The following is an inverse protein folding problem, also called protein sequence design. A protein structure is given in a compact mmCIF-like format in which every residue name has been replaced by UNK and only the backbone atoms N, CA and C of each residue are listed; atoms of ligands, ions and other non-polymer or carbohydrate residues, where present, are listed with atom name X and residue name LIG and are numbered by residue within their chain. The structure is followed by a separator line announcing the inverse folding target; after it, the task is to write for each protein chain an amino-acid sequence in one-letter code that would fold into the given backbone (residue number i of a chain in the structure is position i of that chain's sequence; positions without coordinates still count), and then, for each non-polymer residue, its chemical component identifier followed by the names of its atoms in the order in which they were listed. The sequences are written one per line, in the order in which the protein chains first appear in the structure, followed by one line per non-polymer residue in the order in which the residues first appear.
data_IF_488113511121
#
_entry.id   IF_488113511121
#
_cell.length_a   1.000
_cell.length_b   1.000
_cell.length_c   1.000
_cell.angle_alpha   90.00
_cell.angle_beta   90.00
_cell.angle_gamma   90.00
#
_symmetry.space_group_name_H-M   'P 1'
#
loop_
_entity.id
_entity.type
_entity.pdbx_description
1 polymer ?
#
# COMPACT_ATOMS: atom_id res chain seq x y z
N UNK A 1 -15.59 21.30 21.44
CA UNK A 1 -14.63 20.27 20.80
C UNK A 1 -15.84 19.88 20.46
N UNK A 2 -17.39 19.70 20.14
CA UNK A 2 -18.37 19.39 18.89
C UNK A 2 -17.66 19.37 17.23
N UNK A 3 -17.64 21.24 17.15
CA UNK A 3 -17.05 21.53 16.03
C UNK A 3 -15.61 20.58 15.03
N UNK A 4 -14.92 19.68 16.08
CA UNK A 4 -13.54 19.32 16.00
C UNK A 4 -14.12 18.32 15.36
N UNK A 5 -15.11 17.23 15.95
CA UNK A 5 -15.88 15.85 15.67
C UNK A 5 -16.53 15.82 14.15
N UNK A 6 -16.72 17.03 13.89
CA UNK A 6 -17.64 17.04 12.68
C UNK A 6 -16.83 17.81 11.38
N UNK A 7 -15.43 18.53 11.43
CA UNK A 7 -14.55 18.45 10.82
C UNK A 7 -13.42 17.32 10.42
N UNK A 8 -13.38 16.97 11.45
CA UNK A 8 -12.21 15.56 11.38
C UNK A 8 -12.99 14.74 10.48
N UNK A 9 -14.55 14.43 10.34
CA UNK A 9 -15.43 13.24 9.83
C UNK A 9 -15.43 13.99 8.08
N UNK A 10 -15.32 15.47 8.10
CA UNK A 10 -15.31 15.89 6.38
C UNK A 10 -13.75 15.21 5.83
N UNK A 11 -13.06 16.01 6.99
CA UNK A 11 -11.38 15.70 6.21
C UNK A 11 -11.63 14.50 6.13
N UNK A 12 -12.00 13.09 6.42
CA UNK A 12 -11.10 11.62 6.61
C UNK A 12 -11.85 11.73 5.40
N UNK A 13 -13.57 11.80 4.73
CA UNK A 13 -14.28 11.58 3.23
C UNK A 13 -12.92 12.13 2.82
N UNK A 14 -12.46 13.32 2.62
CA UNK A 14 -11.12 14.11 1.69
C UNK A 14 -10.00 13.14 1.30
N UNK A 15 -9.40 12.44 2.64
CA UNK A 15 -8.44 11.42 2.88
C UNK A 15 -8.78 10.10 2.05
N UNK A 16 -9.76 9.56 2.27
CA UNK A 16 -10.03 8.78 1.47
C UNK A 16 -10.51 8.70 0.22
N UNK A 17 -11.12 9.80 -0.13
CA UNK A 17 -10.50 10.03 -1.86
C UNK A 17 -9.42 9.75 -2.19
N UNK A 18 -8.27 10.48 -1.45
CA UNK A 18 -7.22 10.31 -1.51
C UNK A 18 -6.10 8.64 -2.08
N UNK A 19 -6.61 8.23 -0.88
CA UNK A 19 -6.53 6.57 -0.61
C UNK A 19 -7.02 5.89 -2.31
N UNK A 20 -8.10 5.89 -2.56
CA UNK A 20 -8.62 5.56 -3.80
C UNK A 20 -7.93 6.19 -4.97
N UNK A 21 -7.51 7.01 -5.13
CA UNK A 21 -6.74 7.74 -6.33
C UNK A 21 -5.97 6.92 -6.52
N UNK A 22 -4.30 7.16 -5.10
CA UNK A 22 -2.93 6.23 -5.12
C UNK A 22 -3.33 4.58 -4.98
N UNK A 23 -4.49 4.13 -4.60
CA UNK A 23 -4.68 2.53 -5.01
C UNK A 23 -4.57 2.55 -6.73
N UNK A 24 -5.83 3.30 -7.13
CA UNK A 24 -5.40 3.38 -8.88
C UNK A 24 -4.21 3.67 -9.91
N UNK A 25 -3.61 4.31 -8.59
CA UNK A 25 -1.86 4.70 -9.39
C UNK A 25 -1.16 3.73 -9.36
N UNK A 26 -0.99 2.96 -8.12
CA UNK A 26 -0.48 1.99 -7.74
C UNK A 26 -0.66 0.64 -8.78
N UNK A 27 -2.22 0.56 -8.77
CA UNK A 27 -2.95 -1.13 -9.50
C UNK A 27 -2.50 -0.18 -11.26
N UNK A 28 -2.31 0.31 -12.06
CA UNK A 28 -1.82 0.88 -13.23
C UNK A 28 -0.25 0.63 -13.27
N UNK A 29 0.55 0.99 -12.28
CA UNK A 29 1.98 1.09 -11.89
C UNK A 29 1.74 -0.81 -11.85
N UNK A 30 1.37 -0.99 -11.09
CA UNK A 30 1.55 -3.21 -10.62
C UNK A 30 0.59 -3.25 -12.58
N UNK A 31 -0.09 -3.11 -13.15
CA UNK A 31 -0.57 -3.53 -14.44
C UNK A 31 0.72 -3.57 -15.58
N UNK A 32 1.02 -2.25 -15.76
CA UNK A 32 2.02 -1.85 -16.25
C UNK A 32 2.82 -2.37 -16.51
N UNK A 33 3.58 -2.96 -15.39
CA UNK A 33 4.67 -3.95 -14.88
C UNK A 33 4.41 -5.77 -15.32
N UNK A 34 3.39 -5.61 -14.88
CA UNK A 34 3.14 -7.03 -15.21
C UNK A 34 2.15 -7.74 -16.91
N UNK A 35 1.99 -6.66 -17.45
CA UNK A 35 1.59 -6.77 -19.15
C UNK A 35 2.92 -6.16 -19.87
N UNK A 36 3.56 -5.89 -19.29
CA UNK A 36 4.91 -5.29 -20.00
C UNK A 36 4.85 -4.42 -21.02
N UNK A 37 3.97 -2.71 -20.25
CA UNK A 37 3.15 -2.01 -20.82
C UNK A 37 4.21 -1.26 -21.99
N UNK A 38 3.67 -0.77 -23.23
CA UNK A 38 5.08 -0.06 -24.10
C UNK A 38 5.08 1.45 -23.42
N UNK A 39 6.26 1.76 -23.51
CA UNK A 39 6.97 2.60 -23.14
C UNK A 39 7.24 2.91 -21.78
N UNK A 40 6.95 1.38 -21.58
CA UNK A 40 7.84 0.64 -19.29
C UNK A 40 8.98 0.09 -19.46
N UNK A 41 9.54 0.08 -18.71
CA UNK A 41 11.06 -0.79 -18.44
C UNK A 41 10.49 -2.24 -18.47
N UNK A 42 9.74 -2.42 -18.35
CA UNK A 42 8.95 -3.87 -18.54
C UNK A 42 8.68 -4.62 -19.82
N UNK A 43 8.60 -3.27 -20.84
CA UNK A 43 8.42 -3.61 -22.18
C UNK A 43 9.53 -4.27 -23.01
N UNK A 44 10.46 -4.66 -22.65
CA UNK A 44 11.71 -4.97 -23.15
C UNK A 44 12.03 -6.34 -22.70
N UNK A 45 11.38 -6.93 -22.11
CA UNK A 45 11.12 -8.34 -21.23
C UNK A 45 11.90 -8.37 -20.08
N UNK A 46 12.72 -9.60 -19.68
CA UNK A 46 13.02 -9.94 -17.90
C UNK A 46 14.55 -9.68 -18.07
N UNK A 47 15.05 -9.09 -19.06
CA UNK A 47 16.51 -8.62 -19.40
C UNK A 47 16.59 -7.84 -18.73
N UNK A 48 16.33 -6.23 -19.56
CA UNK A 48 16.37 -5.32 -19.03
C UNK A 48 15.31 -5.05 -17.59
N UNK A 49 14.36 -5.28 -17.41
CA UNK A 49 13.58 -5.67 -15.98
C UNK A 49 14.75 -5.94 -14.92
N UNK A 50 15.41 -6.45 -14.93
CA UNK A 50 16.55 -7.26 -13.77
C UNK A 50 17.32 -6.30 -13.78
N UNK A 51 17.70 -6.04 -15.21
CA UNK A 51 19.12 -5.56 -14.74
C UNK A 51 18.91 -3.64 -13.87
N UNK A 52 17.33 -3.18 -14.61
CA UNK A 52 16.82 -2.06 -13.98
C UNK A 52 16.62 -2.19 -12.54
N UNK A 53 16.10 -3.49 -11.91
CA UNK A 53 15.74 -3.81 -10.61
C UNK A 53 17.02 -3.81 -9.99
N UNK A 54 18.22 -4.60 -10.16
CA UNK A 54 19.74 -4.66 -10.03
C UNK A 54 20.34 -3.17 -9.74
N UNK A 55 20.19 -2.07 -10.59
CA UNK A 55 20.11 -0.97 -10.88
C UNK A 55 19.50 0.03 -8.80
N UNK A 56 18.03 -0.31 -8.84
CA UNK A 56 17.45 0.13 -8.25
C UNK A 56 17.75 -0.08 -6.39
N UNK A 57 17.83 -1.75 -6.77
CA UNK A 57 18.70 -2.15 -5.53
C UNK A 57 19.65 -1.82 -4.85
N UNK A 58 20.99 -1.69 -5.65
CA UNK A 58 22.17 -1.01 -5.53
C UNK A 58 22.01 0.68 -4.80
N UNK A 59 21.24 0.78 -5.70
CA UNK A 59 21.37 2.86 -5.08
C UNK A 59 20.57 2.96 -4.12
N UNK A 60 19.48 2.05 -4.12
CA UNK A 60 18.71 2.40 -2.92
C UNK A 60 18.04 1.84 -1.84
N UNK A 61 18.24 0.46 -1.96
CA UNK A 61 17.99 -0.48 -0.77
C UNK A 61 19.03 -1.30 -0.46
N UNK A 62 20.56 -1.54 -1.23
CA UNK A 62 21.60 -1.81 -0.69
C UNK A 62 21.88 -2.24 0.84
N UNK A 63 22.22 -2.96 1.67
CA UNK A 63 23.08 -3.34 3.04
C UNK A 63 24.80 -3.45 2.65
N UNK A 64 25.42 -2.92 3.28
CA UNK A 64 26.93 -3.50 2.77
C UNK A 64 26.56 -4.50 4.14
N UNK A 65 26.19 -4.65 5.13
CA UNK A 65 26.15 -5.90 6.05
C UNK A 65 25.60 -7.16 5.85
N UNK A 66 24.84 -7.15 4.81
CA UNK A 66 23.84 -8.24 4.21
C UNK A 66 24.93 -9.56 3.69
N UNK A 67 24.56 -10.82 3.50
CA UNK A 67 25.27 -12.02 3.23
C UNK A 67 26.58 -11.76 3.88
N UNK A 68 26.94 -11.48 5.11
CA UNK A 68 28.28 -11.41 5.67
C UNK A 68 29.40 -10.36 4.74
N UNK A 69 28.97 -9.41 4.68
CA UNK A 69 29.83 -8.31 3.71
C UNK A 69 30.01 -9.18 2.35
N UNK A 70 29.11 -9.82 1.89
CA UNK A 70 28.81 -10.62 0.60
C UNK A 70 28.63 -9.61 -0.46
N UNK A 71 27.97 -8.36 -0.33
CA UNK A 71 27.68 -7.36 -1.11
C UNK A 71 28.56 -6.33 -1.09
N UNK A 72 30.03 -5.96 -0.95
CA UNK A 72 30.49 -5.09 -0.92
C UNK A 72 30.81 -4.77 -1.85
N UNK A 73 31.43 -5.27 -2.90
CA UNK A 73 31.74 -4.77 -4.50
C UNK A 73 30.23 -4.33 -5.20
N UNK A 74 29.63 -4.61 -4.81
CA UNK A 74 27.79 -4.19 -5.87
C UNK A 74 26.99 -2.90 -4.88
N UNK A 75 27.22 -2.84 -3.58
CA UNK A 75 27.12 -1.98 -2.77
C UNK A 75 27.87 -0.67 -2.65
N UNK A 76 29.02 -0.71 -3.10
CA UNK A 76 30.25 0.52 -3.36
C UNK A 76 29.75 1.56 -3.73
N UNK A 77 28.66 1.61 -5.26
CA UNK A 77 27.99 2.81 -5.87
C UNK A 77 26.98 3.32 -5.14
N UNK A 78 26.60 3.12 -3.63
CA UNK A 78 25.45 3.46 -3.25
C UNK A 78 25.90 4.87 -2.49
N UNK A 79 25.56 5.87 -2.73
CA UNK A 79 25.27 6.83 -1.69
C UNK A 79 24.93 6.53 -0.01
N UNK A 80 25.72 6.61 0.41
CA UNK A 80 25.18 6.15 1.96
C UNK A 80 23.57 5.88 2.41
N UNK A 81 22.88 4.58 1.72
CA UNK A 81 21.48 4.35 1.92
C UNK A 81 21.41 5.50 3.18
N UNK A 82 20.42 6.11 3.82
CA UNK A 82 19.79 6.50 4.89
C UNK A 82 19.32 5.32 5.27
N UNK A 83 19.14 4.32 6.48
CA UNK A 83 18.19 3.68 7.28
C UNK A 83 16.81 3.90 7.08
N UNK A 84 16.49 4.74 6.01
CA UNK A 84 14.89 5.10 5.75
C UNK A 84 14.98 4.14 4.78
N UNK A 85 15.92 3.65 3.51
CA UNK A 85 15.26 2.53 2.82
C UNK A 85 15.71 1.28 2.60
N UNK A 86 17.24 1.20 3.53
CA UNK A 86 17.71 -0.15 3.48
C UNK A 86 17.07 -0.92 3.95
N UNK A 87 16.85 -2.33 3.07
CA UNK A 87 15.86 -3.64 2.80
C UNK A 87 14.30 -3.23 2.84
N UNK A 88 13.87 -1.83 2.42
CA UNK A 88 12.67 -1.63 2.59
C UNK A 88 11.34 -2.50 1.17
N UNK A 89 12.23 -2.34 0.22
CA UNK A 89 11.81 -3.46 -0.73
C UNK A 89 11.70 -4.86 -0.51
N UNK A 90 11.95 -5.28 0.41
CA UNK A 90 11.70 -7.13 0.90
C UNK A 90 11.04 -6.87 2.20
N UNK A 91 11.17 -6.19 3.14
CA UNK A 91 10.72 -5.91 4.80
C UNK A 91 9.90 -5.46 5.01
N UNK A 92 8.67 -5.94 4.38
CA UNK A 92 7.35 -5.45 4.74
C UNK A 92 7.11 -4.83 6.08
N UNK A 93 7.45 -5.74 7.31
CA UNK A 93 7.31 -4.95 8.23
C UNK A 93 8.00 -3.67 8.57
N UNK A 94 9.30 -3.40 8.13
CA UNK A 94 10.04 -2.26 7.99
C UNK A 94 9.12 -1.11 7.04
N UNK A 95 8.63 -1.49 6.25
CA UNK A 95 7.76 -0.47 5.58
C UNK A 95 6.76 -0.34 6.09
N UNK A 96 5.54 -1.32 6.17
CA UNK A 96 4.58 -1.30 5.89
C UNK A 96 3.66 -1.59 7.47
N UNK A 97 4.60 -2.50 8.50
CA UNK A 97 4.48 -2.77 9.89
C UNK A 97 4.39 -1.29 10.47
N UNK A 98 5.50 -0.79 10.33
CA UNK A 98 6.28 0.42 11.22
C UNK A 98 5.13 1.33 11.12
N UNK A 99 4.65 1.80 12.04
CA UNK A 99 4.03 3.44 11.78
C UNK A 99 2.82 3.22 11.39
N UNK A 100 1.85 4.38 11.38
CA UNK A 100 0.16 4.50 10.78
C UNK A 100 0.53 5.20 9.77
N UNK A 101 1.34 6.11 9.47
CA UNK A 101 1.54 7.00 7.95
C UNK A 101 2.73 6.82 7.45
N UNK A 102 2.94 6.81 5.83
CA UNK A 102 3.66 6.88 5.34
C UNK A 102 3.87 8.21 3.90
N UNK A 103 5.34 8.74 4.28
CA UNK A 103 5.46 10.15 3.01
C UNK A 103 5.45 9.96 1.64
N UNK A 104 4.59 9.65 1.09
CA UNK A 104 3.90 8.86 -0.17
C UNK A 104 2.69 9.35 -0.56
N UNK A 105 2.65 10.29 -1.97
CA UNK A 105 1.75 10.41 -2.35
C UNK A 105 1.74 10.63 -3.42
N UNK A 106 0.84 9.86 -4.45
CA UNK A 106 1.32 9.16 -5.83
C UNK A 106 0.35 10.54 -6.73
N UNK A 107 -0.16 11.67 -6.13
CA UNK A 107 -1.35 12.74 -6.63
C UNK A 107 -0.66 13.61 -7.26
N UNK A 108 0.74 13.86 -6.09
CA UNK A 108 1.82 15.35 -6.88
C UNK A 108 2.79 15.22 -7.54
N UNK A 109 3.73 16.04 -7.20
CA UNK A 109 4.65 16.65 -8.37
C UNK A 109 5.78 15.59 -7.48
N UNK A 110 6.07 15.34 -6.08
CA UNK A 110 6.97 15.34 -6.00
C UNK A 110 7.57 13.80 -5.39
N UNK A 111 9.03 12.82 -6.10
CA UNK A 111 8.47 12.15 -5.71
C UNK A 111 9.50 11.55 -4.35
N UNK A 112 9.09 10.55 -3.32
CA UNK A 112 9.59 10.63 -1.71
C UNK A 112 9.83 9.48 -2.43
N UNK A 113 10.93 8.69 -1.07
CA UNK A 113 11.96 8.05 -0.67
C UNK A 113 10.89 6.89 -0.47
N UNK A 114 9.61 6.96 0.54
CA UNK A 114 8.47 5.94 0.95
C UNK A 114 7.59 5.56 -0.43
N UNK A 115 7.56 6.85 -1.69
CA UNK A 115 6.85 6.24 -2.91
C UNK A 115 7.67 5.01 -3.47
N UNK A 116 8.48 5.21 -3.45
CA UNK A 116 9.90 4.33 -4.76
C UNK A 116 10.03 2.80 -3.35
N UNK A 117 9.83 2.95 -1.81
CA UNK A 117 10.19 1.56 -1.04
C UNK A 117 8.30 0.99 -1.47
N UNK A 118 7.36 1.97 -1.47
CA UNK A 118 6.11 1.30 -1.61
C UNK A 118 6.19 0.46 -2.74
N UNK A 119 6.53 1.22 -4.06
CA UNK A 119 6.58 0.19 -5.64
C UNK A 119 7.53 -0.46 -5.39
N UNK A 120 8.58 -0.29 -4.87
CA UNK A 120 9.60 -1.32 -5.06
C UNK A 120 9.25 -2.86 -4.11
N UNK A 121 8.80 -2.63 -3.29
CA UNK A 121 7.83 -3.88 -1.97
C UNK A 121 6.83 -4.41 -3.26
N UNK A 122 5.82 -3.44 -3.71
CA UNK A 122 4.92 -4.26 -4.46
C UNK A 122 5.30 -5.32 -5.84
N UNK A 123 6.55 -4.40 -6.06
CA UNK A 123 7.41 -5.26 -7.22
C UNK A 123 8.09 -6.45 -7.69
N UNK A 124 8.75 -6.82 -5.66
CA UNK A 124 9.18 -7.96 -5.47
C UNK A 124 8.00 -8.76 -4.73
N UNK A 125 7.00 -8.43 -4.06
CA UNK A 125 5.72 -9.52 -4.21
C UNK A 125 5.30 -9.79 -5.36
N UNK A 126 4.31 -9.07 -6.24
CA UNK A 126 3.66 -9.56 -7.52
C UNK A 126 3.97 -10.12 -8.58
N UNK A 127 5.06 -8.98 -8.67
CA UNK A 127 5.82 -8.37 -10.42
C UNK A 127 7.54 -9.37 -10.26
N UNK A 128 7.90 -10.06 -9.20
CA UNK A 128 9.58 -10.43 -9.40
C UNK A 128 9.69 -11.71 -10.32
N UNK A 129 8.83 -11.89 -11.48
CA UNK A 129 9.26 -12.99 -12.25
C UNK A 129 8.61 -12.20 -13.36
N UNK A 130 9.14 -11.93 -14.81
CA UNK A 130 8.47 -11.49 -16.08
C UNK A 130 8.97 -12.64 -16.80
N UNK A 131 8.10 -12.87 -17.86
CA UNK A 131 8.64 -14.03 -18.73
C UNK A 131 9.51 -13.34 -20.17
N UNK A 132 10.40 -14.44 -20.32
CA UNK A 132 11.80 -14.19 -20.58
C UNK A 132 11.67 -13.96 -22.31
N UNK A 133 10.62 -13.79 -22.76
CA UNK A 133 9.91 -13.11 -24.02
C UNK A 133 8.89 -12.25 -24.51
N UNK A 134 8.00 -11.93 -24.56
CA UNK A 134 7.06 -10.81 -24.42
C UNK A 134 6.60 -11.62 -25.94
N UNK A 135 5.36 -12.08 -26.03
CA UNK A 135 4.73 -12.98 -27.21
C UNK A 135 4.16 -11.65 -28.41
N UNK A 136 4.77 -11.67 -29.71
CA UNK A 136 4.84 -10.69 -30.27
C UNK A 136 3.17 -10.94 -31.37
N UNK A 137 2.42 -9.77 -31.72
CA UNK A 137 1.46 -9.88 -32.77
C UNK A 137 1.78 -11.07 -33.94
N UNK A 138 2.67 -11.18 -34.12
CA UNK A 138 2.92 -12.43 -35.37
C UNK A 138 3.32 -13.68 -34.94
N UNK A 139 3.81 -14.02 -33.55
CA UNK A 139 3.82 -14.58 -32.96
C UNK A 139 2.57 -15.41 -31.96
N UNK A 140 1.60 -14.54 -32.24
CA UNK A 140 0.33 -15.03 -31.91
C UNK A 140 -0.79 -15.50 -32.99
N UNK A 141 -0.43 -15.39 -34.28
CA UNK A 141 -1.03 -15.53 -35.57
C UNK A 141 -0.47 -16.70 -36.11
N UNK A 142 1.00 -17.05 -36.37
CA UNK A 142 1.81 -17.87 -37.04
C UNK A 142 1.73 -19.19 -36.14
N UNK A 143 2.10 -19.19 -34.51
CA UNK A 143 2.33 -20.37 -33.83
C UNK A 143 1.50 -20.92 -33.10
N UNK A 144 0.98 -22.42 -33.63
CA UNK A 144 -0.05 -23.25 -33.15
C UNK A 144 0.39 -23.32 -31.27
N UNK A 145 -0.03 -22.51 -30.49
CA UNK A 145 -0.29 -22.69 -29.03
C UNK A 145 0.63 -21.76 -28.40
N UNK A 146 0.55 -20.27 -29.16
CA UNK A 146 0.82 -19.20 -28.49
C UNK A 146 -0.30 -18.59 -28.08
N UNK A 147 -1.54 -18.82 -28.84
CA UNK A 147 -2.69 -18.21 -28.14
C UNK A 147 -3.13 -18.73 -26.69
N UNK A 148 -2.80 -20.14 -26.55
CA UNK A 148 -3.22 -20.69 -25.36
C UNK A 148 -1.96 -20.20 -24.12
N UNK A 149 -0.62 -20.20 -24.55
CA UNK A 149 -0.25 -19.58 -23.38
C UNK A 149 -0.05 -18.03 -23.24
N UNK A 150 -0.94 -17.34 -24.15
CA UNK A 150 -1.07 -15.94 -23.92
C UNK A 150 -2.29 -16.10 -22.65
N UNK A 151 -3.43 -16.67 -22.69
CA UNK A 151 -4.49 -17.30 -22.41
C UNK A 151 -3.71 -17.42 -21.07
N UNK A 152 -3.09 -18.27 -20.66
CA UNK A 152 -2.36 -18.65 -19.52
C UNK A 152 -1.51 -17.32 -18.31
N UNK A 153 -0.63 -17.02 -19.74
CA UNK A 153 -0.32 -15.78 -18.71
C UNK A 153 -0.76 -14.37 -18.38
N UNK A 154 -2.23 -14.18 -19.31
CA UNK A 154 -2.93 -12.99 -18.77
C UNK A 154 -3.96 -13.38 -17.41
N UNK A 155 -4.11 -15.05 -17.54
CA UNK A 155 -4.76 -15.61 -16.28
C UNK A 155 -3.44 -15.53 -15.17
N UNK A 156 -2.76 -15.77 -14.98
CA UNK A 156 -1.63 -15.26 -13.97
C UNK A 156 -1.82 -13.68 -13.68
N UNK A 157 -1.56 -12.97 -14.69
CA UNK A 157 -1.60 -11.09 -14.18
C UNK A 157 -2.94 -10.80 -13.56
N UNK A 158 -4.21 -11.78 -14.31
CA UNK A 158 -5.67 -11.38 -13.42
C UNK A 158 -5.48 -12.04 -11.76
N UNK A 159 -4.93 -13.04 -11.28
CA UNK A 159 -4.73 -13.58 -9.85
C UNK A 159 -3.28 -12.05 -9.66
N UNK A 160 -2.32 -12.21 -10.24
CA UNK A 160 -1.59 -11.32 -9.48
C UNK A 160 -2.00 -9.92 -9.00
N UNK A 161 -3.05 -9.28 -10.25
CA UNK A 161 -3.48 -8.09 -10.00
C UNK A 161 -4.34 -7.95 -8.85
N UNK A 162 -5.50 -9.22 -8.45
CA UNK A 162 -6.13 -8.88 -7.47
C UNK A 162 -5.79 -9.64 -6.18
N UNK A 163 -4.70 -10.11 -6.00
CA UNK A 163 -3.74 -9.93 -4.87
C UNK A 163 -2.80 -8.49 -4.88
N UNK A 164 -2.72 -8.13 -5.49
CA UNK A 164 -1.66 -6.97 -5.81
C UNK A 164 -2.64 -6.18 -5.50
N UNK A 165 -4.28 -5.78 -5.00
CA UNK A 165 -4.94 -4.65 -5.15
C UNK A 165 -5.11 -4.91 -4.03
N UNK A 166 -5.09 -5.78 -3.25
CA UNK A 166 -4.91 -6.03 -1.79
C UNK A 166 -3.99 -4.94 -0.66
N UNK A 167 -2.56 -5.46 -1.12
CA UNK A 167 -1.89 -4.77 -1.10
C UNK A 167 -1.84 -3.02 -1.49
N UNK A 168 -2.34 -3.01 -2.48
CA UNK A 168 -2.31 -1.60 -3.25
C UNK A 168 -3.51 -0.83 -2.12
N UNK A 169 -4.11 -1.38 -1.96
CA UNK A 169 -5.21 -0.85 -0.48
C UNK A 169 -4.83 -0.37 0.43
N UNK A 170 -3.78 -1.43 1.06
CA UNK A 170 -2.96 -1.07 2.34
C UNK A 170 -1.78 -0.17 2.56
N UNK A 171 -1.26 0.06 1.55
CA UNK A 171 -0.50 1.02 1.20
C UNK A 171 -1.20 2.16 0.73
N UNK A 172 -2.45 2.76 0.15
CA UNK A 172 -2.79 3.49 -0.17
C UNK A 172 -3.26 4.43 1.57
N UNK A 173 -3.99 3.15 2.25
CA UNK A 173 -4.66 3.61 3.24
C UNK A 173 -3.48 4.22 4.46
N UNK A 174 -2.31 4.08 3.92
CA UNK A 174 -1.43 4.26 5.34
C UNK A 174 -0.88 5.76 4.30
N UNK A 175 -0.52 5.70 3.17
CA UNK A 175 -0.11 6.75 2.68
C UNK A 175 -0.25 8.30 2.84
N UNK A 176 0.17 9.51 2.53
CA UNK A 176 -0.49 10.61 3.37
C UNK A 176 -1.57 11.18 2.92
N UNK A 177 -2.46 12.06 3.41
CA UNK A 177 -4.27 12.33 3.70
C UNK A 177 -4.16 13.36 3.06
N UNK A 178 -4.97 13.84 2.95
CA UNK A 178 -5.49 15.73 2.13
C UNK A 178 -5.19 16.37 3.63
N UNK A 179 -4.49 16.13 4.82
CA UNK A 179 -4.20 17.02 5.39
C UNK A 179 -5.03 18.18 6.68
N UNK A 180 -6.49 17.56 5.70
CA UNK A 180 -7.38 18.65 6.16
C UNK A 180 -7.86 18.66 8.10
N UNK A 181 -7.69 17.62 8.48
CA UNK A 181 -7.96 16.92 9.71
C UNK A 181 -6.65 16.99 10.92
N UNK A 182 -5.47 17.49 9.78
CA UNK A 182 -4.31 17.21 10.79
C UNK A 182 -3.96 18.16 12.12
N UNK A 183 -4.74 19.57 11.84
CA UNK A 183 -4.58 20.78 13.32
C UNK A 183 -5.72 19.68 14.07
N UNK A 184 -6.58 19.03 13.82
CA UNK A 184 -7.91 18.88 14.60
C UNK A 184 -7.19 17.27 15.40
N UNK A 185 -7.00 16.13 14.46
CA UNK A 185 -5.58 15.08 15.26
C UNK A 185 -5.44 15.43 16.00
N UNK A 186 -4.17 16.25 15.76
CA UNK A 186 -3.14 17.18 16.71
C UNK A 186 -3.51 17.74 18.09
N UNK A 187 -4.62 18.49 18.06
CA UNK A 187 -5.65 19.23 19.23
C UNK A 187 -6.00 17.56 20.12
N UNK A 188 -6.34 16.79 19.13
CA UNK A 188 -7.32 16.09 20.23
C UNK A 188 -5.93 14.86 20.79
N UNK A 189 -4.99 14.21 20.30
CA UNK A 189 -3.44 14.07 20.90
C UNK A 189 -3.10 14.98 21.57
N UNK A 190 -3.07 16.02 21.67
CA UNK A 190 -3.01 17.09 22.47
C UNK A 190 -3.37 16.99 24.27
N UNK A 191 -5.01 16.78 23.56
CA UNK A 191 -5.74 16.63 24.86
C UNK A 191 -5.26 15.19 25.72
N UNK A 192 -5.52 14.18 24.91
CA UNK A 192 -4.94 12.88 25.53
C UNK A 192 -3.58 12.48 26.27
N UNK A 193 -3.40 13.89 26.15
CA UNK A 193 -2.10 13.96 26.88
C UNK A 193 -0.37 13.78 26.44
N UNK A 194 -0.52 13.51 24.71
CA UNK A 194 0.68 13.88 24.35
C UNK A 194 1.37 15.17 24.06
N UNK A 195 2.49 15.54 24.16
CA UNK A 195 3.38 16.90 23.61
C UNK A 195 2.92 17.17 22.07
N UNK A 196 3.26 18.29 21.67
CA UNK A 196 2.81 18.83 20.53
C UNK A 196 3.72 18.53 19.77
N UNK A 197 5.02 17.69 20.27
CA UNK A 197 5.81 17.03 19.63
C UNK A 197 5.82 15.70 19.50
N UNK A 198 5.47 15.22 20.42
CA UNK A 198 4.82 13.80 20.56
C UNK A 198 3.34 13.37 19.69
N UNK A 199 2.50 14.59 19.75
CA UNK A 199 1.54 14.12 18.88
C UNK A 199 2.01 14.05 17.18
N UNK A 200 3.22 14.94 16.80
CA UNK A 200 4.04 15.11 15.43
C UNK A 200 4.39 14.08 14.91
N UNK A 201 4.81 13.29 15.72
CA UNK A 201 5.90 11.61 15.70
C UNK A 201 4.56 10.85 15.78
N UNK A 202 3.96 10.83 16.35
CA UNK A 202 2.90 9.86 16.06
C UNK A 202 1.74 9.79 15.11
N UNK A 203 1.21 10.60 14.09
CA UNK A 203 0.41 11.20 13.50
C UNK A 203 1.08 11.33 12.06
N UNK A 204 2.02 11.89 11.60
CA UNK A 204 3.68 11.89 11.10
C UNK A 204 4.05 10.58 10.59
N UNK A 205 4.93 10.86 9.54
CA UNK A 205 5.06 9.52 8.86
C UNK A 205 6.38 9.53 9.50
N UNK A 206 7.29 8.33 9.64
CA UNK A 206 8.24 8.45 10.38
C UNK A 206 9.97 8.77 9.51
N UNK A 207 9.59 8.22 8.02
CA UNK A 207 10.46 8.94 7.23
C UNK A 207 10.45 10.16 6.95
N UNK A 208 10.53 11.58 7.57
CA UNK A 208 10.20 12.83 7.49
C UNK A 208 11.25 13.22 6.40
N UNK A 209 11.35 13.48 5.31
CA UNK A 209 12.50 14.06 4.33
C UNK A 209 12.25 15.38 4.02
N UNK A 210 12.36 16.35 5.68
CA UNK A 210 12.20 17.33 5.73
C UNK A 210 11.05 18.05 5.52
N UNK A 211 9.90 17.70 5.10
CA UNK A 211 8.34 18.41 4.95
C UNK A 211 7.50 17.35 5.95
N UNK A 212 6.80 18.26 6.46
CA UNK A 212 5.67 18.20 7.08
C UNK A 212 4.57 17.03 6.30
N UNK A 213 4.59 15.74 6.71
CA UNK A 213 3.68 14.72 6.24
C UNK A 213 2.30 14.94 6.86
N UNK A 214 1.13 14.55 5.82
CA UNK A 214 0.05 14.74 6.21
C UNK A 214 -0.55 13.35 6.74
N UNK A 215 -1.82 13.69 7.94
CA UNK A 215 -1.95 11.77 8.86
C UNK A 215 -2.85 11.25 7.19
N UNK A 216 -2.05 10.12 7.61
CA UNK A 216 -3.04 9.24 7.15
C UNK A 216 -4.30 8.59 7.37
N UNK A 217 -4.94 8.17 6.28
CA UNK A 217 -6.52 7.73 6.52
C UNK A 217 -6.95 7.06 7.33
N UNK A 218 -5.99 5.74 7.96
CA UNK A 218 -5.55 4.73 8.82
C UNK A 218 -5.42 5.42 10.41
N UNK A 219 -4.28 6.83 10.15
CA UNK A 219 -4.06 7.25 11.30
C UNK A 219 -5.19 8.14 11.87
N UNK A 220 -6.07 8.81 10.99
CA UNK A 220 -7.29 9.31 11.75
C UNK A 220 -8.29 8.45 11.82
N UNK A 221 -8.50 7.27 11.45
CA UNK A 221 -9.61 6.49 11.99
C UNK A 221 -9.25 5.82 13.13
N UNK A 222 -7.74 5.61 13.34
CA UNK A 222 -7.20 5.05 14.50
C UNK A 222 -7.56 5.97 15.40
N UNK A 223 -7.78 7.03 15.33
CA UNK A 223 -7.47 8.07 16.27
C UNK A 223 -9.10 8.30 16.80
N UNK A 224 -9.67 7.96 16.04
CA UNK A 224 -11.17 7.97 15.72
C UNK A 224 -12.25 7.06 16.36
N UNK A 225 -11.30 5.92 16.16
CA UNK A 225 -12.29 4.72 16.38
C UNK A 225 -11.64 3.62 17.78
N UNK A 226 -10.62 4.47 18.23
CA UNK A 226 -10.02 3.80 19.74
C UNK A 226 -9.43 4.86 20.39
N UNK A 227 -8.51 5.57 20.12
CA UNK A 227 -7.52 6.43 21.24
C UNK A 227 -8.93 7.58 21.77
N UNK A 228 -9.69 8.14 21.14
CA UNK A 228 -10.35 9.41 21.73
C UNK A 228 -11.51 8.63 22.78
N UNK A 229 -11.71 7.48 22.54
CA UNK A 229 -12.57 6.64 23.58
C UNK A 229 -11.81 6.27 24.94
N UNK A 230 -10.66 6.52 25.03
CA UNK A 230 -9.59 6.00 26.16
C UNK A 230 -9.09 7.37 27.13
N UNK A 231 -9.86 8.49 26.74
CA UNK A 231 -9.96 9.52 27.77
C UNK A 231 -11.16 9.82 28.51
N UNK A 232 -11.37 9.68 29.89
CA UNK A 232 -12.21 10.18 30.72
C UNK A 232 -13.24 11.23 30.59
N UNK A 233 -12.28 12.52 29.90
CA UNK A 233 -12.87 13.58 29.66
C UNK A 233 -13.68 13.91 28.58
N UNK A 234 -13.20 12.91 27.31
CA UNK A 234 -14.56 13.00 26.03
C UNK A 234 -15.68 12.19 26.78
N UNK A 235 -15.87 11.50 27.81
CA UNK A 235 -17.48 10.84 28.24
C UNK A 235 -17.96 12.48 29.21
N UNK A 236 -17.45 12.72 30.04
CA UNK A 236 -17.73 13.83 30.84
C UNK A 236 -18.61 15.29 29.64
N UNK A 237 -18.07 15.45 28.29
CA UNK A 237 -17.84 16.56 27.90
C UNK A 237 -19.45 15.95 26.76
N UNK A 238 -19.38 14.52 26.92
CA UNK A 238 -20.58 14.00 26.16
C UNK A 238 -21.78 13.78 26.81
N UNK A 239 -21.68 14.24 28.14
CA UNK A 239 -23.10 14.20 29.21
C UNK A 239 -23.44 15.40 29.27
N UNK A 240 -22.66 16.93 29.28
CA UNK A 240 -23.17 17.87 29.22
C UNK A 240 -24.52 18.86 28.76
N UNK A 241 -24.61 18.35 27.43
CA UNK A 241 -26.02 18.69 26.96
C UNK A 241 -26.66 17.85 25.89
N UNK A 242 -28.26 17.60 25.89
CA UNK A 242 -28.92 17.19 25.22
C UNK A 242 -29.04 16.93 23.22
N UNK A 243 -28.01 18.17 23.43
CA UNK A 243 -27.86 18.70 21.99
C UNK A 243 -26.39 18.48 21.18
N UNK A 244 -25.41 18.02 22.64
CA UNK A 244 -24.16 17.90 21.80
C UNK A 244 -24.17 16.21 21.79
N UNK A 245 -24.90 15.35 22.73
CA UNK A 245 -25.33 13.85 22.85
C UNK A 245 -25.75 13.76 21.33
N UNK A 246 -26.50 14.08 21.10
CA UNK A 246 -27.28 13.89 19.12
C UNK A 246 -26.40 14.17 18.53
N UNK A 247 -25.79 15.67 18.30
CA UNK A 247 -24.62 15.64 17.24
C UNK A 247 -23.74 14.73 17.34
N UNK A 248 -23.21 14.43 18.11
CA UNK A 248 -22.06 13.75 18.64
C UNK A 248 -22.29 12.30 18.39
N UNK A 249 -23.95 11.76 18.71
CA UNK A 249 -24.27 10.42 18.19
C UNK A 249 -24.59 10.25 16.66
N UNK A 250 -24.63 11.48 16.22
CA UNK A 250 -25.04 11.04 14.47
C UNK A 250 -23.35 11.01 13.81
N UNK A 251 -22.37 11.71 14.70
CA UNK A 251 -21.70 11.49 14.22
C UNK A 251 -20.66 10.20 14.25
N UNK A 252 -20.90 9.41 15.59
CA UNK A 252 -20.17 8.19 15.88
C UNK A 252 -20.76 7.42 14.90
N UNK A 253 -22.29 7.01 14.77
CA UNK A 253 -22.94 6.73 13.66
C UNK A 253 -22.29 6.87 12.56
N UNK A 254 -22.14 7.86 12.13
CA UNK A 254 -21.53 8.19 10.60
C UNK A 254 -20.01 7.30 10.83
N UNK A 255 -19.37 7.75 11.82
CA UNK A 255 -17.93 6.73 11.58
C UNK A 255 -17.67 5.52 11.83
N UNK A 256 -18.45 4.70 12.57
CA UNK A 256 -19.10 3.50 12.55
C UNK A 256 -19.37 2.51 11.08
N UNK A 257 -20.19 3.54 10.56
CA UNK A 257 -20.77 3.51 9.26
C UNK A 257 -19.64 3.15 8.30
N UNK A 258 -19.01 4.08 8.63
CA UNK A 258 -17.67 3.78 7.39
C UNK A 258 -16.62 2.85 7.70
N UNK A 259 -16.32 2.57 9.49
CA UNK A 259 -15.49 1.25 9.51
C UNK A 259 -16.49 0.03 9.31
N UNK A 260 -17.79 -0.11 9.45
CA UNK A 260 -18.35 -0.78 9.01
C UNK A 260 -18.33 -1.26 7.62
N UNK A 261 -18.11 -0.74 6.74
CA UNK A 261 -18.02 -0.40 5.34
C UNK A 261 -16.01 -0.74 4.75
N UNK A 262 -15.57 -0.45 5.53
CA UNK A 262 -13.95 -1.28 5.59
C UNK A 262 -13.94 -2.28 5.90
N UNK A 263 -14.36 -2.97 7.25
CA UNK A 263 -14.72 -4.42 7.27
C UNK A 263 -15.08 -4.84 6.45
N UNK A 264 -16.30 -4.77 5.31
CA UNK A 264 -16.99 -5.62 4.58
C UNK A 264 -15.80 -5.35 3.12
N UNK A 265 -15.36 -4.11 2.90
CA UNK A 265 -14.40 -4.13 1.62
C UNK A 265 -13.12 -5.03 2.07
N UNK A 266 -12.96 -5.07 3.61
CA UNK A 266 -11.66 -6.44 3.95
C UNK A 266 -12.23 -7.50 3.96
N UNK A 267 -13.48 -8.23 4.28
CA UNK A 267 -13.98 -9.40 3.93
C UNK A 267 -13.58 -9.68 2.33
N UNK A 268 -14.37 -8.54 2.07
CA UNK A 268 -14.28 -8.88 0.31
C UNK A 268 -13.16 -9.04 -0.70
N UNK A 269 -12.43 -8.77 -0.19
CA UNK A 269 -10.55 -9.11 -0.26
C UNK A 269 -10.45 -10.49 0.04
N UNK A 270 -10.72 -10.44 1.45
CA UNK A 270 -10.19 -11.94 2.14
C UNK A 270 -10.66 -12.94 1.00
N UNK A 271 -12.17 -12.98 0.87
CA UNK A 271 -12.66 -14.14 0.37
C UNK A 271 -12.23 -14.21 -1.10
N UNK A 272 -12.37 -12.73 -1.85
CA UNK A 272 -11.61 -13.23 -2.98
C UNK A 272 -9.84 -13.90 -3.07
N UNK A 273 -9.46 -13.69 -2.18
CA UNK A 273 -7.94 -13.73 -2.03
C UNK A 273 -7.96 -15.31 -1.83
N UNK A 274 -9.14 -16.05 -1.16
CA UNK A 274 -9.33 -17.39 -0.64
C UNK A 274 -9.66 -18.49 -1.99
N UNK A 275 -10.24 -17.21 -2.76
CA UNK A 275 -11.57 -18.46 -3.79
C UNK A 275 -10.07 -18.22 -5.05
N UNK A 276 -9.28 -17.53 -5.23
CA UNK A 276 -7.76 -17.70 -5.74
C UNK A 276 -6.96 -18.59 -5.41
N UNK A 277 -6.97 -18.39 -4.18
CA UNK A 277 -5.97 -19.74 -3.51
C UNK A 277 -6.84 -21.49 -4.02
N UNK A 278 -8.39 -21.31 -3.87
CA UNK A 278 -8.66 -23.02 -4.47
C UNK A 278 -8.65 -22.90 -5.76
N UNK A 279 -8.81 -22.22 -6.44
CA UNK A 279 -8.43 -22.26 -8.07
C UNK A 279 -7.04 -22.76 -8.35
N UNK A 280 -6.16 -22.21 -7.48
CA UNK A 280 -4.89 -22.53 -7.22
C UNK A 280 -4.61 -23.75 -7.57
N UNK A 281 -5.09 -24.12 -6.21
CA UNK A 281 -4.92 -25.92 -5.51
C UNK A 281 -6.09 -26.72 -6.75
N UNK A 282 -6.68 -26.30 -7.34
CA UNK A 282 -7.65 -27.01 -7.96
C UNK A 282 -6.67 -27.31 -9.38
N UNK A 283 -6.45 -26.30 -10.15
CA UNK A 283 -5.28 -26.18 -11.31
C UNK A 283 -4.10 -27.26 -11.03
N UNK A 284 -3.65 -26.93 -9.81
CA UNK A 284 -2.42 -27.84 -9.65
C UNK A 284 -2.47 -29.50 -9.43
N UNK A 285 -3.79 -29.74 -8.81
CA UNK A 285 -4.38 -30.90 -9.17
C UNK A 285 -4.73 -31.27 -10.39
N UNK A 286 -5.65 -30.73 -11.37
CA UNK A 286 -5.69 -30.74 -12.83
C UNK A 286 -4.63 -30.93 -13.16
N UNK A 287 -3.72 -30.70 -12.87
CA UNK A 287 -2.51 -30.67 -13.84
C UNK A 287 -1.66 -31.83 -13.52
N UNK A 288 -1.66 -32.04 -12.09
CA UNK A 288 -0.92 -33.52 -11.65
C UNK A 288 -2.13 -34.83 -12.60
N UNK A 289 -3.54 -34.94 -12.88
CA UNK A 289 -4.16 -35.33 -13.08
C UNK A 289 -3.78 -35.79 -14.54
N UNK A 290 -3.51 -34.87 -15.43
CA UNK A 290 -3.26 -34.71 -16.94
C UNK A 290 -1.82 -35.20 -17.23
N UNK A 291 -0.67 -34.84 -16.46
CA UNK A 291 0.33 -35.74 -16.42
C UNK A 291 0.21 -36.67 -16.08
N UNK A 292 -0.25 -37.65 -15.14
CA UNK A 292 -0.48 -39.13 -15.30
C UNK A 292 -1.23 -39.86 -15.98
N UNK A 293 -1.93 -39.14 -16.96
CA UNK A 293 -2.67 -39.74 -18.44
C UNK A 293 -2.05 -39.91 -19.64
N UNK A 294 -0.37 -39.52 -19.48
CA UNK A 294 0.38 -39.07 -20.27
C UNK A 294 1.42 -40.70 -20.41
N UNK A 295 1.41 -41.16 -19.54
CA UNK A 295 2.28 -42.82 -19.56
C UNK A 295 1.13 -43.67 -20.21
#
# INVERSE_FOLDING_TARGET
QICKIGTLSRALSASEAKVNTDRLALSEVGLAKNSGRANSISAAGSGQENEARLRVFVEKFCDLQDNKNGLDEACQTATPVTDLQMNRDIDYTRLMGNGVTLNADLTDKDSTQDETNVVALSHFLYGHRQPEKRISFTELSESSGSQNLYGEYRSVIARRAAAQNSYNTLAAMKMAGSGGSDTYVKKVLEYIGLSGADADSFIGAKNKENKAVNSSYNAQMNLLTKQIFQDPAFYANLMESKANVKRTSAALQGIGLMQQRDTYKSMARSEMLAAILVELEARKIANNVQGQKSE
#
